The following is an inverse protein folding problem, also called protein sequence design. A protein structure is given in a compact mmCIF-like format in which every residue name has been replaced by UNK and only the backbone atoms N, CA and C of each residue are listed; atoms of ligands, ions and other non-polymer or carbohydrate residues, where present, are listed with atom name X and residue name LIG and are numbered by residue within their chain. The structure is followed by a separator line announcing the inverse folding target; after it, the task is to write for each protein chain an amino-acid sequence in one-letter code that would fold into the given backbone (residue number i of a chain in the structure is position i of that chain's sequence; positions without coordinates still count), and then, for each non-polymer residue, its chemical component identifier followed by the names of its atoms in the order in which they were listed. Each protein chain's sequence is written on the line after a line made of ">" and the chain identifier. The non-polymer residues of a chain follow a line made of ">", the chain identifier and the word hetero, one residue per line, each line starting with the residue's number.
data_IF_787276025144
#
_entry.id   IF_787276025144
#
_cell.length_a   1.000
_cell.length_b   1.000
_cell.length_c   1.000
_cell.angle_alpha   90.00
_cell.angle_beta   90.00
_cell.angle_gamma   90.00
#
_symmetry.space_group_name_H-M   'P 1'
#
loop_
_entity.id
_entity.type
_entity.pdbx_description
1 polymer ?
#
# COMPACT_ATOMS: atom_id res chain seq x y z
N UNK A 1 34.78 -2.18 10.52
CA UNK A 1 33.35 -2.37 10.78
C UNK A 1 32.54 -1.62 9.68
N UNK A 2 32.72 -1.77 8.58
CA UNK A 2 31.92 -0.84 7.54
C UNK A 2 31.00 -1.29 6.81
N UNK A 3 31.56 -2.64 6.01
CA UNK A 3 31.14 -3.71 5.20
C UNK A 3 29.16 -4.06 5.63
N UNK A 4 28.76 -4.14 6.67
CA UNK A 4 27.75 -4.40 7.22
C UNK A 4 26.71 -3.30 7.41
N UNK A 5 27.05 -2.02 7.41
CA UNK A 5 26.62 -0.84 7.29
C UNK A 5 26.00 -0.51 6.04
N UNK A 6 27.09 -0.57 5.21
CA UNK A 6 26.43 0.15 3.40
C UNK A 6 25.58 -1.26 2.69
N UNK A 7 25.91 -2.50 3.43
CA UNK A 7 24.43 -3.85 2.78
C UNK A 7 23.19 -3.62 3.54
N UNK A 8 23.00 -2.86 4.63
CA UNK A 8 21.79 -2.27 5.24
C UNK A 8 21.36 -1.17 4.38
N UNK A 9 22.20 -0.31 4.65
CA UNK A 9 21.90 0.88 3.94
C UNK A 9 21.28 0.69 2.29
N UNK A 10 22.09 -0.63 1.57
CA UNK A 10 21.11 -0.95 0.25
C UNK A 10 19.95 -1.82 0.35
N UNK A 11 19.80 -2.87 1.03
CA UNK A 11 18.41 -3.13 1.49
C UNK A 11 17.61 -2.09 1.88
N UNK A 12 18.30 -1.24 2.53
CA UNK A 12 16.98 -0.60 2.67
C UNK A 12 16.29 0.43 1.32
N UNK A 13 17.62 0.99 0.82
CA UNK A 13 17.28 1.62 -0.50
C UNK A 13 16.38 0.68 -1.70
N UNK A 14 16.77 -0.73 -1.96
CA UNK A 14 16.02 -1.85 -2.25
C UNK A 14 14.49 -1.56 -1.86
N UNK A 15 14.22 -1.57 -0.81
CA UNK A 15 12.67 -1.94 0.17
C UNK A 15 11.83 -0.23 -0.75
N UNK A 16 12.60 0.80 -0.54
CA UNK A 16 12.38 2.17 -0.90
C UNK A 16 11.73 2.27 -2.00
N UNK A 17 12.66 1.50 -2.64
CA UNK A 17 11.98 1.77 -4.56
C UNK A 17 11.34 0.47 -4.80
N UNK A 18 10.92 -0.54 -4.15
CA UNK A 18 9.98 -1.31 -4.05
C UNK A 18 8.81 -0.76 -3.82
N UNK A 19 8.50 -0.56 -2.99
CA UNK A 19 7.32 0.56 -2.31
C UNK A 19 6.86 1.34 -3.01
N UNK A 20 8.32 2.19 -3.75
CA UNK A 20 7.87 3.34 -4.95
C UNK A 20 6.63 2.91 -6.12
N UNK A 21 7.68 1.85 -6.63
CA UNK A 21 7.28 1.58 -7.81
C UNK A 21 5.47 0.09 -7.70
N UNK A 22 5.53 -0.22 -6.34
CA UNK A 22 3.90 -0.19 -6.11
C UNK A 22 3.07 0.91 -5.99
N UNK A 23 3.66 2.08 -5.48
CA UNK A 23 2.73 3.10 -5.31
C UNK A 23 2.09 3.81 -6.47
N UNK A 24 3.47 3.36 -7.50
CA UNK A 24 3.38 4.06 -9.20
C UNK A 24 2.59 3.22 -9.75
N UNK A 25 2.67 2.24 -9.78
CA UNK A 25 1.67 0.75 -10.58
C UNK A 25 0.24 0.99 -9.37
N UNK A 26 -0.28 0.78 -8.82
CA UNK A 26 -1.35 1.39 -8.09
C UNK A 26 -2.07 2.44 -8.50
N UNK A 27 -1.33 3.43 -8.31
CA UNK A 27 -1.69 4.96 -8.97
C UNK A 27 -2.26 4.39 -10.48
N UNK A 28 -1.48 4.19 -11.21
CA UNK A 28 -1.47 3.61 -12.54
C UNK A 28 -2.85 2.87 -12.70
N UNK A 29 -2.72 2.00 -12.04
CA UNK A 29 -3.77 0.88 -12.37
C UNK A 29 -5.46 1.48 -11.70
N UNK A 30 -5.19 2.85 -10.71
CA UNK A 30 -6.29 3.23 -10.25
C UNK A 30 -6.97 4.49 -11.14
N UNK A 31 -5.83 5.05 -12.38
CA UNK A 31 -6.04 5.81 -13.67
C UNK A 31 -6.41 5.59 -14.57
N UNK A 32 -6.27 4.22 -15.05
CA UNK A 32 -6.43 3.48 -15.99
C UNK A 32 -8.48 2.55 -15.79
N UNK A 33 -7.83 1.93 -14.57
CA UNK A 33 -9.26 0.87 -14.54
C UNK A 33 -9.45 1.20 -13.50
N UNK A 34 -10.55 2.18 -13.01
CA UNK A 34 -11.07 2.53 -11.52
C UNK A 34 -12.14 1.63 -10.93
N UNK A 35 -12.79 0.95 -11.98
CA UNK A 35 -13.87 0.26 -11.97
C UNK A 35 -13.30 -1.19 -11.82
N UNK A 36 -11.95 -1.81 -12.31
CA UNK A 36 -11.50 -3.06 -11.62
C UNK A 36 -11.14 -3.37 -10.54
N UNK A 37 -10.31 -2.24 -10.26
CA UNK A 37 -9.46 -2.07 -8.79
C UNK A 37 -11.05 -1.89 -7.62
N UNK A 38 -11.80 -0.64 -7.93
CA UNK A 38 -12.64 -1.08 -7.17
C UNK A 38 -13.50 -2.41 -6.58
N UNK A 39 -13.63 -2.65 -7.96
CA UNK A 39 -14.13 -4.21 -7.91
C UNK A 39 -13.43 -5.49 -6.82
N UNK A 40 -12.07 -5.42 -7.39
CA UNK A 40 -11.10 -6.35 -6.65
C UNK A 40 -11.17 -5.67 -4.72
N UNK A 41 -11.19 -4.38 -4.90
CA UNK A 41 -10.89 -4.03 -3.37
C UNK A 41 -12.17 -4.46 -2.71
N UNK A 42 -13.19 -4.17 -3.25
CA UNK A 42 -14.95 -4.64 -2.57
C UNK A 42 -14.88 -6.01 -2.26
N UNK A 43 -14.09 -6.84 -3.27
CA UNK A 43 -14.13 -8.46 -3.15
C UNK A 43 -13.17 -8.48 -1.86
N UNK A 44 -12.03 -8.33 -1.64
CA UNK A 44 -11.09 -8.32 -0.80
C UNK A 44 -11.80 -7.95 1.02
N UNK A 45 -12.43 -6.84 0.48
CA UNK A 45 -13.80 -5.80 1.60
C UNK A 45 -14.62 -7.09 2.40
N UNK A 46 -15.03 -7.69 1.23
CA UNK A 46 -16.34 -8.42 1.79
C UNK A 46 -15.82 -10.18 2.24
N UNK A 47 -14.10 -10.10 1.89
CA UNK A 47 -13.68 -11.51 2.70
C UNK A 47 -12.81 -11.10 4.27
N UNK A 48 -13.03 -10.16 4.37
CA UNK A 48 -12.59 -9.32 5.27
C UNK A 48 -13.55 -9.15 6.11
N UNK A 49 -14.47 -8.76 6.10
CA UNK A 49 -15.64 -8.29 6.45
C UNK A 49 -15.99 -6.86 7.12
N UNK A 50 -14.88 -5.72 6.33
CA UNK A 50 -14.78 -4.70 5.82
C UNK A 50 -15.94 -3.55 5.72
N UNK A 51 -15.83 -4.80 4.13
CA UNK A 51 -17.07 -3.99 3.64
C UNK A 51 -18.64 -4.59 4.06
N UNK A 52 -18.81 -5.31 4.75
CA UNK A 52 -20.31 -5.50 5.32
C UNK A 52 -20.77 -5.02 6.45
N UNK A 53 -19.78 -4.01 7.02
CA UNK A 53 -20.28 -2.77 7.74
C UNK A 53 -20.89 -1.50 6.95
N UNK A 54 -21.97 -1.16 7.52
CA UNK A 54 -22.98 -0.14 6.95
C UNK A 54 -22.14 1.20 7.02
N UNK A 55 -21.56 1.33 8.34
CA UNK A 55 -20.51 2.17 8.02
C UNK A 55 -19.58 3.03 7.76
N UNK A 56 -18.82 1.89 7.00
CA UNK A 56 -18.01 1.52 5.98
C UNK A 56 -18.20 1.46 4.69
N UNK A 57 -18.78 2.56 4.04
CA UNK A 57 -18.75 3.02 2.68
C UNK A 57 -17.84 2.84 1.50
N UNK A 58 -17.71 1.60 0.74
CA UNK A 58 -16.62 1.61 -0.10
C UNK A 58 -15.89 2.98 -0.50
N UNK A 59 -16.48 3.76 -0.70
CA UNK A 59 -15.84 5.12 -1.95
C UNK A 59 -15.39 5.82 -0.86
N UNK A 60 -15.41 5.85 0.41
CA UNK A 60 -14.89 6.32 1.16
C UNK A 60 -13.87 6.08 1.79
N UNK A 61 -13.05 4.47 1.92
CA UNK A 61 -12.02 4.03 2.02
C UNK A 61 -10.77 3.26 0.81
N UNK A 62 -11.61 3.13 -0.03
CA UNK A 62 -10.74 2.51 -1.89
C UNK A 62 -9.88 3.40 -2.01
N UNK A 63 -10.26 4.77 -1.69
CA UNK A 63 -8.89 5.64 -2.39
C UNK A 63 -7.93 6.14 -1.18
N UNK A 64 -7.84 5.43 -0.18
CA UNK A 64 -7.54 5.59 0.84
C UNK A 64 -6.01 4.11 0.98
N UNK A 65 -6.36 3.03 0.59
CA UNK A 65 -4.83 2.11 0.53
C UNK A 65 -4.37 2.88 -1.18
N UNK A 66 -4.13 3.18 -2.42
CA UNK A 66 -3.42 4.28 -2.57
C UNK A 66 -3.15 5.45 -2.80
N UNK A 67 -3.48 6.04 -1.41
CA UNK A 67 -2.49 6.98 -0.61
C UNK A 67 -1.50 7.22 -0.77
N UNK A 68 -0.48 8.38 -0.56
CA UNK A 68 0.68 8.52 -0.55
C UNK A 68 1.03 8.11 0.75
N UNK A 69 -0.07 8.85 2.00
CA UNK A 69 -0.31 8.33 3.58
C UNK A 69 -0.08 7.07 3.96
N UNK A 70 -1.28 5.94 3.32
CA UNK A 70 -0.88 5.04 3.45
C UNK A 70 0.03 3.78 3.35
N UNK A 71 0.90 4.28 2.41
CA UNK A 71 2.38 3.74 1.95
C UNK A 71 3.37 4.13 3.37
N UNK A 72 2.95 5.98 3.45
CA UNK A 72 3.84 6.15 4.68
C UNK A 72 3.64 5.32 5.84
N UNK A 73 2.40 4.99 6.14
CA UNK A 73 2.24 4.16 7.83
C UNK A 73 2.36 2.87 6.90
N UNK A 74 1.84 1.47 6.21
CA UNK A 74 2.88 0.61 6.40
C UNK A 74 4.43 0.51 6.29
N UNK A 75 4.98 1.81 5.23
CA UNK A 75 6.54 1.54 5.08
C UNK A 75 6.66 1.76 7.18
N UNK A 76 6.63 2.70 7.85
CA UNK A 76 6.40 3.01 9.22
C UNK A 76 6.30 1.48 9.76
N UNK A 77 5.12 1.12 9.54
CA UNK A 77 4.59 -0.13 10.87
C UNK A 77 5.65 -1.33 9.85
N UNK A 78 6.26 -1.52 8.74
CA UNK A 78 7.15 -2.49 8.16
C UNK A 78 8.66 -2.57 8.51
N UNK A 79 8.89 -1.40 8.93
CA UNK A 79 10.49 -0.74 8.88
C UNK A 79 10.93 -1.22 10.55
N UNK A 80 12.26 -1.13 10.62
CA UNK A 80 13.07 -2.41 11.82
C UNK A 80 12.29 -1.12 13.22
N UNK A 81 11.66 -0.70 13.23
CA UNK A 81 11.17 0.25 14.32
C UNK A 81 9.85 -0.19 15.38
N UNK A 82 9.79 -1.41 15.01
CA UNK A 82 8.60 -2.08 15.73
C UNK A 82 9.30 -3.17 16.82
#
# INVERSE_FOLDING_TARGET
>A
MGLPQLWLWLKRLVIFLQVALEVAVGKVLMTLFPGRVKQSILAMGQKTGMARNPRFAPDNWVPTFFSIQYFWFVLKAAGPWC
#
